data_IF_169703662389
#
_entry.id   IF_169703662389
#
_cell.length_a   1.000
_cell.length_b   1.000
_cell.length_c   1.000
_cell.angle_alpha   90.00
_cell.angle_beta   90.00
_cell.angle_gamma   90.00
#
_symmetry.space_group_name_H-M   'P 1'
#
loop_
_entity.id
_entity.type
_entity.pdbx_description
1 polymer ?
#
# COMPACT_ATOMS: atom_id res chain seq x y z
N UNK A 1 -10.93 2.30 -27.37
CA UNK A 1 -11.77 2.85 -27.01
C UNK A 1 -11.13 3.78 -26.22
N UNK A 2 -10.28 2.83 -24.75
CA UNK A 2 -9.43 3.60 -23.75
C UNK A 2 -8.69 4.94 -24.30
N UNK A 3 -8.14 4.66 -25.07
CA UNK A 3 -6.95 5.79 -25.97
C UNK A 3 -7.30 6.67 -26.60
N UNK A 4 -9.10 6.60 -27.33
CA UNK A 4 -9.78 7.92 -27.75
C UNK A 4 -10.23 8.35 -26.91
N UNK A 5 -10.71 8.01 -25.67
CA UNK A 5 -10.99 8.95 -24.48
C UNK A 5 -9.11 9.80 -24.06
N UNK A 6 -8.19 9.36 -23.92
CA UNK A 6 -7.07 9.57 -24.14
C UNK A 6 -6.94 10.84 -24.87
N UNK A 7 -7.11 10.82 -26.02
CA UNK A 7 -7.13 12.00 -27.18
C UNK A 7 -8.10 13.09 -27.06
N UNK A 8 -8.88 12.42 -27.49
CA UNK A 8 -10.58 13.86 -26.78
C UNK A 8 -10.51 14.90 -25.22
N UNK A 9 -9.52 13.94 -24.90
CA UNK A 9 -9.49 14.47 -23.12
C UNK A 9 -8.15 15.55 -23.18
N UNK A 10 -7.32 15.41 -24.00
CA UNK A 10 -6.34 16.20 -24.30
C UNK A 10 -6.85 17.45 -24.92
N UNK A 11 -6.81 17.05 -26.32
CA UNK A 11 -7.37 17.93 -27.54
C UNK A 11 -8.67 18.66 -27.03
N UNK A 12 -9.13 18.57 -25.92
CA UNK A 12 -10.60 19.24 -25.14
C UNK A 12 -10.21 19.85 -24.80
N UNK A 13 -9.15 19.81 -23.67
CA UNK A 13 -8.30 20.30 -22.97
C UNK A 13 -7.57 21.90 -23.27
N UNK A 14 -7.14 21.79 -24.56
CA UNK A 14 -6.65 22.67 -25.34
C UNK A 14 -7.82 23.69 -26.19
N UNK A 15 -8.41 23.05 -26.25
CA UNK A 15 -9.77 23.98 -27.33
C UNK A 15 -10.84 24.83 -26.54
N UNK A 16 -11.12 24.69 -25.03
CA UNK A 16 -12.49 25.00 -24.17
C UNK A 16 -11.89 26.14 -23.14
N UNK A 17 -11.35 27.21 -23.73
CA UNK A 17 -11.09 28.64 -22.45
C UNK A 17 -12.53 29.00 -22.55
N UNK A 18 -14.01 28.81 -23.23
CA UNK A 18 -15.00 29.53 -22.91
C UNK A 18 -16.34 28.49 -23.02
N UNK A 19 -16.41 27.44 -21.93
CA UNK A 19 -17.72 27.13 -21.99
C UNK A 19 -17.89 27.05 -20.67
N UNK A 20 -19.36 27.41 -20.19
CA UNK A 20 -19.66 27.40 -18.37
C UNK A 20 -19.85 26.38 -17.84
N UNK A 21 -19.42 26.62 -16.99
CA UNK A 21 -19.55 25.16 -15.92
C UNK A 21 -20.44 24.54 -15.51
N UNK A 22 -21.90 25.43 -16.16
CA UNK A 22 -22.87 24.64 -15.78
C UNK A 22 -23.37 22.94 -16.60
N UNK A 23 -23.79 21.87 -16.10
CA UNK A 23 -24.34 20.80 -16.64
C UNK A 23 -23.88 19.97 -17.05
N UNK A 24 -21.86 19.32 -16.63
CA UNK A 24 -21.94 18.35 -16.59
C UNK A 24 -22.88 17.52 -15.42
N UNK A 25 -23.51 16.52 -15.28
CA UNK A 25 -24.30 16.12 -14.65
C UNK A 25 -23.29 14.82 -13.82
N UNK A 26 -22.50 15.31 -12.99
CA UNK A 26 -21.46 14.49 -12.38
C UNK A 26 -22.27 12.78 -12.00
N UNK A 27 -21.86 12.23 -13.02
CA UNK A 27 -21.89 10.39 -12.88
C UNK A 27 -21.59 10.23 -11.12
N UNK A 28 -22.26 9.63 -10.39
CA UNK A 28 -21.65 9.44 -8.82
C UNK A 28 -20.81 8.76 -8.79
N UNK A 29 -19.50 9.07 -8.17
CA UNK A 29 -18.36 7.81 -7.86
C UNK A 29 -17.74 8.03 -9.06
N UNK A 30 -17.39 9.23 -10.07
CA UNK A 30 -16.57 10.06 -10.87
C UNK A 30 -15.89 10.74 -10.18
N UNK A 31 -14.15 10.70 -10.83
CA UNK A 31 -13.40 11.82 -9.79
C UNK A 31 -13.59 13.09 -10.92
N UNK A 32 -13.86 14.38 -9.78
CA UNK A 32 -14.20 15.69 -10.41
C UNK A 32 -12.72 16.43 -10.71
N UNK A 33 -12.99 17.18 -11.33
CA UNK A 33 -11.69 18.45 -11.96
C UNK A 33 -11.70 19.30 -11.26
N UNK A 34 -10.89 19.60 -10.57
CA UNK A 34 -10.64 20.69 -9.63
C UNK A 34 -10.03 21.41 -10.62
N UNK A 35 -10.00 23.60 -10.34
CA UNK A 35 -8.98 23.99 -10.15
C UNK A 35 -8.23 23.89 -9.49
N UNK A 36 -6.93 24.47 -10.04
CA UNK A 36 -5.57 24.92 -8.91
C UNK A 36 -5.93 25.91 -7.81
N UNK A 37 -6.51 26.79 -8.48
CA UNK A 37 -7.48 28.05 -7.42
C UNK A 37 -8.30 27.39 -6.64
N UNK A 38 -8.90 25.99 -6.48
CA UNK A 38 -10.07 26.18 -5.37
C UNK A 38 -9.58 24.75 -4.56
N UNK A 39 -8.02 24.51 -4.63
CA UNK A 39 -7.33 23.40 -4.31
C UNK A 39 -6.64 24.36 -3.54
N UNK A 40 -5.89 25.32 -3.77
CA UNK A 40 -4.84 26.02 -3.45
C UNK A 40 -5.66 26.90 -1.86
N UNK A 41 -7.07 28.02 -2.38
CA UNK A 41 -8.17 27.76 -1.21
C UNK A 41 -8.54 26.63 -0.35
N UNK A 42 -8.98 25.43 -0.56
CA UNK A 42 -9.09 24.49 0.01
C UNK A 42 -8.21 24.10 1.15
N UNK A 43 -6.68 24.02 0.54
CA UNK A 43 -5.94 23.95 1.53
C UNK A 43 -5.08 24.84 2.26
N UNK A 44 -5.96 26.72 2.59
CA UNK A 44 -5.11 27.15 2.95
C UNK A 44 -3.46 27.49 2.38
N UNK A 45 -3.64 27.87 0.74
CA UNK A 45 -2.02 27.61 0.72
C UNK A 45 -1.21 26.73 0.68
N UNK A 46 -1.46 25.55 1.23
CA UNK A 46 -0.81 24.56 1.44
C UNK A 46 -0.09 24.55 2.63
N UNK A 47 -0.77 25.09 3.61
CA UNK A 47 -0.07 25.38 4.56
C UNK A 47 -0.31 24.12 5.56
N UNK A 48 -0.81 23.01 5.65
CA UNK A 48 -1.08 22.37 6.64
C UNK A 48 -0.52 20.57 6.08
N UNK A 49 0.58 20.40 6.10
CA UNK A 49 1.39 19.54 5.33
C UNK A 49 0.94 18.52 6.64
N UNK A 50 0.62 16.83 5.59
CA UNK A 50 0.57 16.04 6.65
C UNK A 50 1.61 14.48 5.89
N UNK A 51 2.06 15.11 4.80
CA UNK A 51 3.21 13.90 4.42
C UNK A 51 4.30 14.52 3.42
N UNK A 52 5.64 14.18 3.56
CA UNK A 52 6.25 14.60 2.21
C UNK A 52 7.06 13.57 1.75
N UNK A 53 7.09 13.22 0.44
CA UNK A 53 7.39 11.77 -0.11
C UNK A 53 8.80 12.23 -1.64
N UNK A 54 9.05 11.29 -2.20
CA UNK A 54 9.59 10.98 -3.68
C UNK A 54 8.64 11.58 -4.75
N UNK A 55 7.29 11.32 -4.43
CA UNK A 55 6.54 11.50 -5.54
C UNK A 55 5.86 13.00 -5.55
N UNK A 56 6.02 13.75 -4.05
CA UNK A 56 5.53 14.95 -3.96
C UNK A 56 4.81 15.38 -2.36
N UNK A 57 4.56 16.42 -1.86
CA UNK A 57 4.02 16.88 -1.01
C UNK A 57 2.19 16.24 -0.54
N UNK A 58 1.72 16.01 0.50
CA UNK A 58 0.50 16.20 0.69
C UNK A 58 0.02 17.23 1.89
N UNK A 59 -1.05 17.65 1.71
CA UNK A 59 -1.95 18.77 2.53
C UNK A 59 -2.87 18.34 2.71
N UNK A 60 -3.56 18.93 4.23
CA UNK A 60 -4.86 18.82 4.63
C UNK A 60 -5.78 19.93 3.75
N UNK A 61 -7.08 19.92 3.29
CA UNK A 61 -7.85 20.29 2.67
C UNK A 61 -9.14 20.42 3.64
N UNK A 62 -10.05 20.90 3.08
CA UNK A 62 -11.60 21.12 3.35
C UNK A 62 -12.15 21.92 2.22
N UNK A 63 -13.34 21.14 1.71
CA UNK A 63 -13.53 21.99 0.35
C UNK A 63 -15.33 22.81 0.65
N UNK A 64 -15.52 23.20 -0.14
CA UNK A 64 -16.43 24.69 -0.02
C UNK A 64 -17.73 23.45 0.77
N UNK A 65 -17.75 22.35 0.45
CA UNK A 65 -18.75 21.20 1.25
C UNK A 65 -18.91 20.98 2.67
N UNK A 66 -17.47 21.38 2.99
CA UNK A 66 -17.08 20.90 4.40
C UNK A 66 -16.41 18.92 4.58
N UNK A 67 -16.36 18.76 3.43
CA UNK A 67 -15.14 17.58 3.27
C UNK A 67 -14.03 17.68 3.33
N UNK A 68 -13.57 16.73 4.10
CA UNK A 68 -12.16 16.92 4.79
C UNK A 68 -11.67 15.97 3.35
N UNK A 69 -10.09 17.08 2.93
CA UNK A 69 -9.34 15.74 1.92
C UNK A 69 -8.25 15.95 1.94
N UNK A 70 -7.58 15.17 1.08
CA UNK A 70 -5.92 15.25 1.44
C UNK A 70 -5.47 15.10 -0.22
N UNK A 71 -5.20 16.53 -0.28
CA UNK A 71 -4.25 17.18 -1.41
C UNK A 71 -3.02 16.68 -2.15
N UNK A 72 -2.48 15.44 -2.68
CA UNK A 72 -1.21 15.25 -3.29
C UNK A 72 -1.07 16.00 -4.46
N UNK A 73 0.04 17.07 -3.88
CA UNK A 73 0.95 17.66 -5.14
C UNK A 73 2.16 17.21 -5.37
N UNK A 74 1.99 17.10 -6.72
CA UNK A 74 3.44 16.49 -7.43
C UNK A 74 4.50 17.61 -7.44
N UNK A 75 5.86 17.26 -7.42
CA UNK A 75 7.10 18.44 -7.26
C UNK A 75 7.82 18.41 -8.48
N UNK A 76 6.92 17.77 -9.73
CA UNK A 76 7.71 17.63 -11.07
C UNK A 76 6.81 16.92 -11.83
N UNK A 77 5.72 17.85 -12.38
CA UNK A 77 4.99 17.15 -13.64
C UNK A 77 5.55 16.34 -15.35
N UNK A 78 6.93 17.87 -14.98
CA UNK A 78 7.55 16.66 -16.26
C UNK A 78 8.09 15.35 -16.50
N UNK A 79 8.66 15.00 -15.05
CA UNK A 79 9.00 13.57 -14.84
C UNK A 79 8.15 12.70 -14.14
N UNK A 80 7.31 13.00 -13.82
CA UNK A 80 6.09 12.53 -12.66
C UNK A 80 4.78 12.62 -13.32
N UNK A 81 4.49 12.67 -14.57
CA UNK A 81 3.27 12.45 -15.68
C UNK A 81 3.12 10.85 -15.51
N UNK A 82 3.98 10.22 -15.69
CA UNK A 82 3.28 8.73 -15.84
C UNK A 82 3.09 8.19 -14.72
N UNK A 83 3.38 8.81 -13.42
CA UNK A 83 3.05 8.12 -12.12
C UNK A 83 1.63 8.96 -11.87
N UNK A 84 1.62 10.10 -12.11
CA UNK A 84 0.29 10.53 -12.08
C UNK A 84 -0.87 10.26 -12.64
N UNK A 85 -0.58 9.83 -13.95
CA UNK A 85 -1.20 9.07 -15.15
C UNK A 85 -1.90 7.96 -14.53
N UNK A 86 -1.14 7.40 -14.15
CA UNK A 86 -0.89 5.37 -13.07
C UNK A 86 -1.79 5.81 -12.52
N UNK A 87 -1.84 6.76 -11.29
CA UNK A 87 -2.41 7.14 -10.22
C UNK A 87 -3.78 7.01 -10.85
N UNK A 88 -3.90 8.37 -11.51
CA UNK A 88 -5.30 8.45 -11.19
C UNK A 88 -6.06 7.28 -12.73
N UNK A 89 -4.95 6.57 -13.36
CA UNK A 89 -5.57 5.32 -14.88
C UNK A 89 -6.29 4.11 -13.37
N UNK A 90 -5.37 4.07 -12.33
CA UNK A 90 -5.21 2.86 -11.62
C UNK A 90 -7.13 2.85 -10.85
N UNK A 91 -7.16 4.51 -9.83
CA UNK A 91 -7.97 4.63 -8.64
C UNK A 91 -9.46 5.44 -9.22
N UNK A 92 -8.76 5.83 -10.57
CA UNK A 92 -10.40 7.02 -11.30
C UNK A 92 -11.52 6.21 -11.25
N UNK A 93 -11.40 4.95 -11.83
CA UNK A 93 -12.85 4.15 -11.84
C UNK A 93 -12.72 3.20 -10.77
N UNK A 94 -12.19 2.88 -9.49
CA UNK A 94 -11.51 2.16 -8.27
C UNK A 94 -12.66 2.49 -7.18
N UNK A 95 -13.59 1.96 -6.63
CA UNK A 95 -14.34 2.33 -5.45
C UNK A 95 -14.42 1.13 -4.50
N UNK A 96 -13.88 0.93 -3.75
CA UNK A 96 -14.06 -0.17 -2.65
C UNK A 96 -13.86 0.48 -0.83
N UNK A 97 -14.03 -0.32 -0.24
CA UNK A 97 -14.45 -0.20 1.07
C UNK A 97 -12.91 -0.07 1.77
N UNK A 98 -11.89 -0.62 1.73
CA UNK A 98 -10.06 -0.54 1.50
C UNK A 98 -9.57 -0.37 0.86
N UNK A 99 -9.97 0.86 -0.17
CA UNK A 99 -9.07 1.50 -1.04
C UNK A 99 -9.45 3.11 -0.74
N UNK A 100 -8.05 3.60 -0.64
CA UNK A 100 -8.32 5.38 -0.29
C UNK A 100 -8.92 5.77 -1.45
N UNK A 101 -10.30 6.26 -1.63
CA UNK A 101 -11.07 6.93 -2.45
C UNK A 101 -10.15 8.07 -3.58
N UNK A 102 -10.06 8.22 -4.53
CA UNK A 102 -9.66 9.92 -5.69
C UNK A 102 -11.15 10.26 -5.45
N UNK A 103 -11.08 11.33 -4.84
CA UNK A 103 -12.53 12.60 -4.99
C UNK A 103 -12.18 12.90 -6.60
N UNK A 104 -10.87 13.77 -6.91
CA UNK A 104 -10.90 14.28 -7.86
C UNK A 104 -8.94 14.69 -8.51
N UNK A 105 -8.99 15.52 -8.86
CA UNK A 105 -7.76 16.03 -9.41
C UNK A 105 -7.64 16.98 -10.21
N UNK A 106 -6.42 18.12 -10.37
CA UNK A 106 -6.16 18.97 -11.02
C UNK A 106 -4.72 18.45 -11.94
N UNK A 107 -5.21 19.15 -13.06
CA UNK A 107 -4.10 19.13 -13.95
C UNK A 107 -4.07 20.42 -15.28
N UNK A 108 -3.62 21.59 -14.09
CA UNK A 108 -3.09 22.91 -14.99
C UNK A 108 -2.26 23.01 -14.97
N UNK A 109 -1.28 23.42 -16.28
CA UNK A 109 0.00 24.01 -16.43
C UNK A 109 0.72 23.26 -16.32
N UNK A 110 1.81 23.21 -15.41
CA UNK A 110 2.82 22.74 -14.42
C UNK A 110 2.04 21.96 -12.98
N UNK A 111 1.19 21.75 -12.67
CA UNK A 111 0.76 21.52 -11.42
C UNK A 111 -0.11 20.31 -11.64
N UNK A 112 0.45 19.11 -10.99
CA UNK A 112 -0.72 17.85 -10.83
C UNK A 112 -0.96 17.95 -9.62
N UNK A 113 -2.64 18.01 -8.74
CA UNK A 113 -2.81 17.74 -8.13
C UNK A 113 -3.73 16.19 -7.43
N UNK A 114 -3.62 15.41 -7.03
CA UNK A 114 -4.99 14.24 -6.80
C UNK A 114 -5.60 14.90 -5.64
N UNK A 115 -6.97 14.49 -5.15
CA UNK A 115 -7.58 15.12 -4.08
C UNK A 115 -8.13 13.59 -3.52
N UNK A 116 -8.29 13.23 -2.18
CA UNK A 116 -8.50 12.02 -1.83
C UNK A 116 -9.21 12.58 -0.36
N UNK A 117 -9.71 11.20 -0.36
CA UNK A 117 -10.54 11.23 1.16
C UNK A 117 -9.55 11.46 2.31
N UNK A 118 -9.94 12.21 3.39
CA UNK A 118 -8.86 12.67 4.28
C UNK A 118 -8.78 11.08 5.52
N UNK A 119 -7.92 10.68 5.48
CA UNK A 119 -7.64 9.78 6.50
C UNK A 119 -7.23 10.24 7.57
N UNK A 120 -8.25 10.49 9.24
CA UNK A 120 -7.90 10.80 10.44
C UNK A 120 -6.83 10.13 11.65
N UNK A 121 -6.81 8.94 10.99
CA UNK A 121 -5.65 8.25 11.87
C UNK A 121 -4.46 8.16 11.07
N UNK A 122 -4.00 8.66 9.85
CA UNK A 122 -2.82 8.82 9.22
C UNK A 122 -2.43 6.98 8.75
N UNK A 123 -1.34 6.97 8.62
CA UNK A 123 -0.59 5.46 8.40
C UNK A 123 -0.86 4.39 9.21
N UNK A 124 -0.24 3.12 8.88
CA UNK A 124 -0.73 2.21 9.76
C UNK A 124 0.62 2.31 10.53
N UNK A 125 2.26 2.34 10.26
CA UNK A 125 3.23 2.25 10.78
C UNK A 125 3.40 3.37 12.17
N UNK A 126 2.78 4.10 12.64
CA UNK A 126 2.48 4.50 14.05
C UNK A 126 2.06 3.94 14.92
N UNK A 127 0.95 3.43 14.64
CA UNK A 127 0.05 2.23 15.26
C UNK A 127 0.52 1.14 15.66
N UNK A 128 1.79 0.25 14.69
CA UNK A 128 2.06 -1.03 15.16
C UNK A 128 3.29 -1.23 15.31
N UNK A 129 4.15 0.06 15.56
CA UNK A 129 5.65 -0.08 16.05
C UNK A 129 5.20 0.71 17.17
N UNK A 130 6.42 0.09 18.51
CA UNK A 130 6.09 0.90 19.25
C UNK A 130 6.65 2.45 19.49
N UNK A 131 6.09 3.74 19.79
CA UNK A 131 6.38 4.81 19.92
C UNK A 131 6.54 5.23 21.40
N UNK A 132 7.24 6.37 21.72
CA UNK A 132 7.21 7.00 23.03
C UNK A 132 5.83 7.20 23.64
N UNK A 133 4.44 7.00 22.68
CA UNK A 133 3.48 7.56 22.89
C UNK A 133 2.78 5.89 23.36
N UNK A 134 3.35 4.72 23.71
CA UNK A 134 2.17 3.67 24.07
C UNK A 134 1.41 3.03 23.15
N UNK A 135 0.94 3.78 22.20
CA UNK A 135 -0.52 3.76 21.58
C UNK A 135 0.22 2.15 21.00
N UNK A 136 -0.42 0.94 21.24
CA UNK A 136 -0.24 -0.05 20.54
C UNK A 136 -1.50 -0.52 19.86
N UNK A 137 -2.24 -1.13 18.81
CA UNK A 137 -3.53 -1.70 18.55
C UNK A 137 -3.46 -2.71 19.36
N UNK A 138 -4.94 -3.10 20.08
CA UNK A 138 -5.11 -4.05 20.95
C UNK A 138 -5.60 -5.25 19.15
N UNK A 139 -5.64 -6.36 20.05
CA UNK A 139 -5.41 -7.67 18.86
C UNK A 139 -6.75 -7.61 17.94
N UNK A 140 -7.58 -7.34 18.57
CA UNK A 140 -9.00 -7.70 17.95
C UNK A 140 -8.73 -6.16 16.25
N UNK A 141 -8.22 -5.41 17.15
CA UNK A 141 -8.01 -4.11 16.00
C UNK A 141 -6.93 -4.53 14.94
N UNK A 142 -6.15 -5.27 15.15
CA UNK A 142 -4.98 -5.77 14.47
C UNK A 142 -5.63 -6.54 12.97
N UNK A 143 -6.61 -7.57 13.44
CA UNK A 143 -7.04 -8.76 12.99
C UNK A 143 -7.73 -7.51 11.76
N UNK A 144 -8.97 -6.83 12.59
CA UNK A 144 -9.87 -5.97 11.87
C UNK A 144 -8.75 -5.34 10.65
N UNK A 145 -7.72 -4.71 10.48
CA UNK A 145 -6.84 -4.11 9.62
C UNK A 145 -6.09 -5.17 8.95
N UNK A 146 -5.85 -6.38 9.03
CA UNK A 146 -5.44 -7.31 8.21
C UNK A 146 -6.11 -7.85 7.34
N UNK A 147 -7.73 -8.17 7.83
CA UNK A 147 -8.95 -8.45 6.96
C UNK A 147 -9.10 -7.58 5.99
N UNK A 148 -8.70 -6.88 6.53
CA UNK A 148 -9.88 -4.81 5.94
C UNK A 148 -7.84 -4.81 4.76
N UNK A 149 -7.21 -5.33 5.10
CA UNK A 149 -5.84 -5.32 3.73
C UNK A 149 -5.80 -6.17 2.71
N UNK A 150 -6.50 -7.45 3.21
CA UNK A 150 -6.32 -8.35 2.40
C UNK A 150 -7.44 -8.22 1.46
N UNK A 151 -8.64 -8.11 2.33
CA UNK A 151 -10.01 -7.17 1.31
C UNK A 151 -9.62 -6.24 0.17
N UNK A 152 -8.94 -5.59 0.32
CA UNK A 152 -8.46 -4.62 -0.43
C UNK A 152 -7.58 -5.36 -2.01
N UNK A 153 -6.90 -6.38 -1.40
CA UNK A 153 -6.52 -6.86 -2.71
C UNK A 153 -6.83 -8.08 -2.81
N UNK A 154 -7.65 -8.47 -2.70
CA UNK A 154 -8.30 -9.40 -3.14
C UNK A 154 -9.31 -8.30 -4.63
N UNK A 155 -9.76 -6.82 -4.23
CA UNK A 155 -10.56 -6.72 -5.54
C UNK A 155 -9.61 -6.21 -6.25
N UNK A 156 -8.25 -5.72 -5.60
CA UNK A 156 -7.40 -5.49 -6.65
C UNK A 156 -7.08 -6.32 -7.47
N UNK A 157 -6.96 -7.83 -6.87
CA UNK A 157 -6.47 -8.85 -7.95
C UNK A 157 -7.12 -9.83 -8.97
N UNK A 158 -8.44 -9.89 -8.21
CA UNK A 158 -9.18 -10.49 -8.55
C UNK A 158 -11.03 -9.95 -8.75
N UNK A 159 -11.26 -9.14 -8.30
CA UNK A 159 -12.66 -8.35 -8.98
C UNK A 159 -12.56 -7.39 -10.06
N UNK A 160 -11.60 -6.63 -9.83
CA UNK A 160 -11.63 -5.83 -11.11
C UNK A 160 -11.34 -6.10 -12.78
N UNK A 161 -12.12 -5.40 -13.70
CA UNK A 161 -11.82 -5.87 -14.62
C UNK A 161 -10.52 -6.42 -15.54
N UNK A 162 -9.27 -5.54 -15.37
CA UNK A 162 -8.26 -5.30 -15.07
C UNK A 162 -7.79 -5.59 -13.84
N UNK A 163 -6.40 -6.61 -13.84
CA UNK A 163 -5.90 -6.69 -12.77
C UNK A 163 -5.11 -5.94 -12.01
N UNK A 164 -4.62 -5.10 -11.08
CA UNK A 164 -3.93 -4.32 -10.68
C UNK A 164 -3.10 -4.77 -9.41
N UNK A 165 -1.76 -4.86 -10.15
CA UNK A 165 -0.38 -4.74 -9.09
C UNK A 165 -0.54 -3.73 -8.47
N UNK A 166 -0.35 -3.53 -7.16
CA UNK A 166 -0.09 -2.27 -6.49
C UNK A 166 1.84 -2.11 -6.34
N UNK A 167 2.68 -2.86 -6.29
CA UNK A 167 4.04 -2.80 -5.97
C UNK A 167 4.56 -2.44 -4.83
N UNK A 168 3.62 -1.26 -4.15
CA UNK A 168 4.44 -0.81 -3.02
C UNK A 168 3.51 -0.84 -1.49
N UNK A 169 2.73 -2.14 -1.41
CA UNK A 169 2.31 -2.72 -0.32
C UNK A 169 3.24 -2.32 1.01
N UNK A 170 3.26 -1.52 2.04
CA UNK A 170 3.53 -1.78 3.25
C UNK A 170 2.76 -0.80 4.33
N UNK A 171 3.65 -0.45 5.64
CA UNK A 171 2.52 -0.12 7.04
C UNK A 171 2.45 1.00 6.29
N UNK A 172 3.74 2.07 5.66
CA UNK A 172 3.08 3.73 5.08
C UNK A 172 1.96 3.61 4.24
N UNK A 173 1.72 2.70 3.26
CA UNK A 173 0.53 2.83 2.32
C UNK A 173 -0.48 2.30 2.59
N UNK A 174 -0.95 1.79 3.91
CA UNK A 174 -2.14 1.73 4.68
C UNK A 174 -2.61 2.69 5.33
N UNK A 175 -3.23 3.16 5.23
CA UNK A 175 -4.06 4.42 6.11
C UNK A 175 -5.61 4.01 6.99
N UNK A 176 -5.68 4.68 7.88
CA UNK A 176 -7.02 4.23 9.30
C UNK A 176 -7.38 5.20 8.83
N UNK A 177 -8.48 4.88 8.74
CA UNK A 177 -9.72 5.78 9.27
C UNK A 177 -10.33 6.31 10.56
N UNK A 178 -11.52 7.12 11.06
CA UNK A 178 -11.60 6.80 12.11
C UNK A 178 -11.81 5.92 13.56
N UNK A 179 -12.21 4.74 12.75
CA UNK A 179 -12.64 3.88 13.20
C UNK A 179 -11.28 2.25 12.88
N UNK A 180 -10.31 2.74 12.72
CA UNK A 180 -9.17 2.00 12.35
C UNK A 180 -9.54 0.75 11.53
N UNK A 181 -10.22 1.16 10.40
CA UNK A 181 -10.66 0.63 8.76
C UNK A 181 -9.75 0.76 8.15
N UNK A 182 -8.37 -0.24 7.91
CA UNK A 182 -7.16 -0.04 7.03
C UNK A 182 -7.99 0.06 5.36
N UNK A 183 -7.32 1.08 4.39
CA UNK A 183 -7.72 1.57 3.01
C UNK A 183 -6.14 1.31 2.76
N UNK A 184 -5.93 1.28 1.04
CA UNK A 184 -4.33 0.79 0.65
C UNK A 184 -4.43 2.56 -0.06
N UNK A 185 -3.54 3.03 -0.16
CA UNK A 185 -3.20 4.18 -0.67
C UNK A 185 -1.67 3.82 -1.74
N UNK A 186 -1.66 5.56 -2.29
CA UNK A 186 -0.32 5.50 -3.23
C UNK A 186 -0.48 4.44 -4.30
N UNK A 187 -0.94 4.36 -5.13
CA UNK A 187 -0.80 3.90 -6.65
C UNK A 187 -0.15 4.37 -7.64
N UNK A 188 0.97 5.25 -6.90
CA UNK A 188 2.06 5.86 -8.04
C UNK A 188 2.74 4.78 -8.63
N UNK A 189 3.20 3.42 -8.22
CA UNK A 189 4.14 2.33 -9.01
C UNK A 189 2.91 1.27 -9.38
N UNK A 190 1.78 1.17 -9.49
CA UNK A 190 0.57 0.51 -9.90
C UNK A 190 0.75 0.26 -11.33
N UNK A 191 0.61 -1.02 -11.49
CA UNK A 191 0.43 -1.30 -12.95
C UNK A 191 -0.91 -2.85 -13.31
N UNK A 192 -1.46 -1.68 -14.35
CA UNK A 192 -2.71 -2.48 -14.93
C UNK A 192 -2.55 -3.55 -15.70
N UNK A 193 -3.19 -4.86 -15.63
CA UNK A 193 -2.71 -6.15 -16.28
C UNK A 193 -4.00 -6.85 -16.83
N UNK A 194 -3.69 -6.74 -18.13
CA UNK A 194 -5.10 -7.76 -18.51
C UNK A 194 -5.40 -9.26 -17.94
N UNK A 195 -6.66 -9.49 -17.34
CA UNK A 195 -7.11 -10.77 -17.71
C UNK A 195 -6.02 -11.83 -17.92
N UNK A 196 -5.77 -11.87 -19.44
CA UNK A 196 -5.56 -13.26 -20.34
C UNK A 196 -3.86 -13.21 -20.67
N UNK A 197 -3.36 -11.60 -19.56
CA UNK A 197 -1.58 -11.98 -19.75
C UNK A 197 -1.72 -11.56 -18.80
N UNK A 198 -1.59 -12.91 -18.02
CA UNK A 198 -1.29 -12.45 -16.56
C UNK A 198 0.19 -12.23 -16.25
N UNK A 199 1.08 -11.81 -17.10
CA UNK A 199 2.54 -11.25 -16.84
C UNK A 199 2.76 -9.67 -17.24
N UNK A 200 4.09 -8.93 -16.68
CA UNK A 200 4.63 -7.90 -16.87
C UNK A 200 5.88 -8.35 -16.71
N UNK A 201 6.15 -6.97 -17.97
CA UNK A 201 7.51 -7.10 -18.02
C UNK A 201 7.86 -5.59 -17.59
N UNK A 202 8.23 -5.46 -15.88
CA UNK A 202 9.16 -3.99 -15.49
C UNK A 202 10.22 -4.67 -14.98
N UNK A 203 11.04 -3.34 -14.66
CA UNK A 203 12.02 -2.94 -14.21
C UNK A 203 11.59 -3.01 -12.75
N UNK A 204 12.54 -3.43 -11.59
CA UNK A 204 12.45 -3.66 -10.14
C UNK A 204 11.80 -2.55 -9.72
N UNK A 205 10.77 -2.81 -9.13
CA UNK A 205 9.58 -1.27 -8.30
C UNK A 205 9.44 -1.83 -7.26
N UNK A 206 9.39 -0.95 -6.11
CA UNK A 206 8.50 -1.30 -5.13
C UNK A 206 9.84 -0.80 -3.48
N UNK A 207 9.46 -0.97 -2.01
CA UNK A 207 10.00 -0.48 -1.45
C UNK A 207 11.02 -1.76 -0.95
N UNK A 208 12.29 -1.28 -0.74
CA UNK A 208 13.26 -1.99 -0.07
C UNK A 208 12.93 -3.23 0.91
N UNK A 209 12.82 -4.22 1.32
CA UNK A 209 12.53 -5.19 2.82
C UNK A 209 10.92 -5.57 2.32
N UNK A 210 10.41 -5.18 1.32
CA UNK A 210 8.72 -5.30 1.04
C UNK A 210 8.90 -6.15 -0.70
N UNK A 211 9.91 -6.04 -1.28
CA UNK A 211 10.35 -6.40 -3.10
C UNK A 211 10.20 -7.96 -2.89
N UNK A 212 9.43 -8.48 -3.35
CA UNK A 212 9.43 -10.02 -3.81
C UNK A 212 10.66 -10.20 -4.59
N UNK A 213 10.49 -11.39 -4.43
CA UNK A 213 12.70 -12.07 -4.72
C UNK A 213 12.60 -12.03 -6.34
N UNK A 214 11.06 -12.42 -7.26
CA UNK A 214 11.52 -12.22 -8.59
C UNK A 214 11.12 -11.15 -9.13
N UNK A 215 11.12 -9.78 -8.10
CA UNK A 215 11.26 -8.86 -8.70
C UNK A 215 12.95 -8.01 -8.45
N UNK A 216 14.08 -8.79 -7.79
CA UNK A 216 15.21 -8.42 -7.96
C UNK A 216 15.86 -9.34 -9.00
N UNK A 217 15.78 -10.43 -9.34
CA UNK A 217 16.31 -11.40 -10.60
C UNK A 217 16.74 -10.76 -11.32
N UNK A 218 18.00 -10.59 -12.20
CA UNK A 218 18.16 -10.37 -13.79
C UNK A 218 18.77 -11.40 -14.53
N UNK A 219 17.57 -11.42 -15.48
CA UNK A 219 16.39 -10.64 -15.82
C UNK A 219 15.52 -10.87 -14.81
N UNK A 220 14.54 -10.04 -15.04
CA UNK A 220 13.02 -9.89 -14.17
C UNK A 220 12.76 -11.22 -13.95
N UNK A 221 12.19 -12.14 -12.76
CA UNK A 221 11.29 -13.17 -13.04
C UNK A 221 10.14 -12.73 -13.79
N UNK A 222 8.73 -13.94 -13.97
CA UNK A 222 7.81 -13.74 -14.19
C UNK A 222 6.73 -13.07 -12.84
N UNK A 223 6.35 -11.46 -13.22
CA UNK A 223 5.33 -10.58 -12.36
C UNK A 223 4.33 -10.81 -12.64
N UNK A 224 3.87 -10.97 -11.10
CA UNK A 224 2.20 -10.81 -11.13
C UNK A 224 1.44 -10.63 -10.15
N UNK A 225 0.94 -10.41 -9.64
CA UNK A 225 -0.17 -10.13 -8.67
C UNK A 225 0.34 -10.91 -7.44
N UNK A 226 1.55 -11.81 -7.68
CA UNK A 226 1.77 -12.44 -6.29
C UNK A 226 3.11 -11.50 -5.60
N UNK A 227 3.31 -10.77 -6.25
CA UNK A 227 4.42 -9.73 -5.61
C UNK A 227 3.96 -9.07 -4.60
N UNK A 228 2.80 -8.98 -4.56
CA UNK A 228 1.58 -7.92 -3.50
C UNK A 228 1.22 -8.74 -2.55
N UNK A 229 1.05 -10.23 -2.87
CA UNK A 229 0.91 -11.17 -2.05
C UNK A 229 2.15 -11.69 -0.94
N UNK A 230 2.80 -11.26 -1.54
CA UNK A 230 4.68 -10.97 -0.78
C UNK A 230 4.69 -10.14 -0.10
N UNK A 231 4.27 -9.05 -0.20
CA UNK A 231 4.49 -7.80 0.35
C UNK A 231 3.45 -7.21 1.39
N UNK A 232 2.60 -8.24 1.04
CA UNK A 232 1.10 -8.60 2.38
C UNK A 232 1.76 -9.48 3.55
N UNK A 233 2.51 -10.60 3.24
CA UNK A 233 2.99 -11.33 4.18
C UNK A 233 4.11 -10.94 4.84
N UNK A 234 5.17 -9.80 4.26
CA UNK A 234 6.04 -9.09 5.23
C UNK A 234 4.67 -8.19 6.52
N UNK A 235 3.96 -7.45 5.81
CA UNK A 235 3.07 -6.20 6.26
C UNK A 235 2.54 -7.20 7.75
N UNK A 236 1.87 -8.53 7.55
CA UNK A 236 1.37 -8.93 8.50
C UNK A 236 2.24 -9.79 9.06
N UNK A 237 3.45 -9.97 9.31
CA UNK A 237 4.13 -10.34 10.00
C UNK A 237 4.66 -9.33 11.03
N UNK A 238 4.64 -7.69 10.79
CA UNK A 238 5.02 -6.67 11.31
C UNK A 238 3.92 -6.05 12.14
N UNK A 239 2.62 -6.30 11.52
CA UNK A 239 1.18 -6.19 12.47
C UNK A 239 1.19 -7.17 13.58
N UNK A 240 1.40 -8.44 13.29
CA UNK A 240 1.65 -9.85 14.26
C UNK A 240 2.27 -9.55 15.02
N UNK A 241 4.08 -9.44 15.18
CA UNK A 241 4.79 -9.19 15.88
C UNK A 241 4.98 -7.81 16.61
N UNK A 242 4.61 -6.74 16.00
CA UNK A 242 4.73 -5.30 16.48
C UNK A 242 6.58 -4.93 16.38
N UNK A 243 6.62 -5.18 14.94
CA UNK A 243 8.40 -5.20 14.72
C UNK A 243 8.58 -4.54 13.40
N UNK A 244 9.09 -3.97 13.30
CA UNK A 244 10.18 -3.21 11.67
C UNK A 244 10.51 -5.22 11.43
N UNK A 245 10.09 -5.11 10.00
CA UNK A 245 10.67 -6.33 9.28
C UNK A 245 12.32 -5.97 9.10
N UNK A 246 12.79 -5.23 9.34
CA UNK A 246 14.38 -4.50 9.42
C UNK A 246 14.68 -3.54 10.27
N UNK A 247 15.45 -3.68 11.55
CA UNK A 247 15.50 -2.61 12.65
C UNK A 247 17.07 -2.62 12.75
N UNK A 248 17.59 -1.46 12.18
CA UNK A 248 19.06 -1.32 12.69
C UNK A 248 19.14 -1.22 13.85
N UNK A 249 18.33 -0.83 15.02
CA UNK A 249 19.02 -0.85 16.28
C UNK A 249 19.19 -2.28 17.01
N UNK A 250 18.81 -2.92 16.66
CA UNK A 250 18.62 -4.30 17.17
C UNK A 250 20.02 -5.61 16.90
N UNK A 251 20.11 -5.73 17.53
CA UNK A 251 21.41 -6.79 17.19
C UNK A 251 21.86 -7.48 16.21
N UNK A 252 22.70 -7.65 14.84
CA UNK A 252 22.65 -8.35 13.79
C UNK A 252 21.94 -9.51 14.07
N UNK A 253 22.08 -10.90 14.81
CA UNK A 253 21.08 -11.62 15.39
C UNK A 253 19.63 -11.47 15.22
N UNK A 254 19.02 -10.70 15.57
CA UNK A 254 17.44 -9.55 15.50
C UNK A 254 17.32 -8.91 15.17
N UNK A 255 18.20 -8.48 14.20
CA UNK A 255 17.74 -7.01 13.37
C UNK A 255 16.66 -7.72 12.41
N UNK A 256 16.46 -8.60 11.75
CA UNK A 256 15.63 -9.38 10.70
C UNK A 256 14.45 -10.22 10.71
N UNK A 257 13.20 -9.54 11.19
CA UNK A 257 11.79 -10.29 11.43
C UNK A 257 11.92 -11.87 10.70
N UNK A 258 11.92 -12.15 9.52
CA UNK A 258 12.25 -13.47 8.97
C UNK A 258 12.77 -14.30 9.15
N UNK A 259 14.21 -13.77 9.82
CA UNK A 259 15.44 -14.67 10.44
C UNK A 259 14.78 -14.94 11.82
N UNK A 260 13.89 -14.22 12.91
CA UNK A 260 13.48 -14.88 13.93
C UNK A 260 12.53 -15.58 13.39
N UNK A 261 11.75 -15.61 12.53
CA UNK A 261 10.37 -16.69 12.32
C UNK A 261 10.80 -17.79 11.64
N UNK A 262 12.08 -17.66 10.75
CA UNK A 262 12.62 -18.88 10.83
C UNK A 262 13.35 -19.97 11.77
N UNK A 263 14.00 -18.87 12.71
CA UNK A 263 14.54 -19.95 13.72
C UNK A 263 13.47 -20.27 14.86
N UNK A 264 12.39 -19.70 14.92
CA UNK A 264 11.50 -19.75 15.78
C UNK A 264 10.39 -21.15 15.37
N UNK A 265 10.87 -21.40 13.66
CA UNK A 265 9.50 -22.52 12.92
C UNK A 265 10.45 -23.18 13.29
N UNK A 266 11.78 -23.69 12.96
CA UNK A 266 12.62 -24.06 12.87
C UNK A 266 12.75 -25.00 14.60
N UNK A 267 12.25 -24.32 15.76
CA UNK A 267 12.13 -25.13 17.10
C UNK A 267 10.53 -25.38 17.64
N UNK A 268 9.82 -25.22 16.39
CA UNK A 268 8.07 -25.26 17.08
C UNK A 268 8.11 -24.52 18.01
N UNK A 269 8.73 -23.32 17.89
CA UNK A 269 8.12 -22.42 18.97
C UNK A 269 7.54 -20.79 18.47
N UNK A 270 6.47 -20.39 17.52
CA UNK A 270 6.50 -19.70 16.45
C UNK A 270 5.76 -18.83 17.67
N UNK A 271 4.89 -18.88 18.34
CA UNK A 271 4.45 -17.94 19.11
C UNK A 271 5.10 -16.96 20.05
N UNK A 272 6.65 -17.43 20.33
CA UNK A 272 7.43 -16.94 21.15
C UNK A 272 7.82 -15.55 20.02
N UNK A 273 7.68 -15.35 18.79
CA UNK A 273 8.15 -14.21 18.26
C UNK A 273 7.33 -12.96 18.59
N UNK A 274 6.63 -13.44 19.02
CA UNK A 274 5.57 -12.19 19.76
C UNK A 274 6.29 -12.16 21.29
N UNK A 275 6.32 -10.76 21.50
CA UNK A 275 6.96 -9.97 22.92
C UNK A 275 5.65 -9.83 23.85
N UNK A 276 5.45 -9.62 24.83
CA UNK A 276 4.71 -9.00 26.01
C UNK A 276 2.97 -9.44 25.62
N UNK A 277 2.95 -10.80 25.48
CA UNK A 277 1.50 -11.22 25.17
C UNK A 277 1.03 -11.77 26.63
N UNK A 278 1.09 -10.70 27.66
CA UNK A 278 0.35 -10.94 28.66
C UNK A 278 -0.57 -11.70 29.23
N UNK A 279 -0.10 -13.39 30.08
CA UNK A 279 -0.65 -13.97 30.38
C UNK A 279 -1.98 -14.59 30.49
N UNK A 280 -2.76 -13.30 30.47
CA UNK A 280 -4.20 -12.76 30.71
C UNK A 280 -5.45 -13.26 29.96
N UNK A 281 -4.40 -12.74 28.42
CA UNK A 281 -5.21 -12.92 27.21
C UNK A 281 -4.71 -13.88 26.33
N UNK A 282 -4.04 -14.47 26.94
CA UNK A 282 -3.16 -15.44 25.60
C UNK A 282 -3.88 -16.66 25.05
N UNK A 283 -4.62 -17.58 25.92
CA UNK A 283 -5.11 -18.71 25.62
C UNK A 283 -6.27 -18.48 24.56
N UNK A 284 -7.23 -17.45 24.56
CA UNK A 284 -8.12 -17.93 22.99
C UNK A 284 -7.46 -16.95 21.93
N UNK A 285 -6.25 -16.21 22.06
CA UNK A 285 -5.34 -15.26 20.76
C UNK A 285 -4.68 -16.36 20.05
N UNK A 286 -3.80 -17.16 20.88
CA UNK A 286 -2.47 -18.03 20.23
C UNK A 286 -2.84 -18.74 19.36
N UNK A 287 -4.02 -19.15 19.23
CA UNK A 287 -4.36 -20.31 17.56
C UNK A 287 -4.52 -19.43 17.11
N UNK A 288 -4.78 -17.89 17.06
CA UNK A 288 -5.10 -17.18 16.30
C UNK A 288 -4.18 -16.74 15.79
N UNK A 289 -2.79 -16.11 16.44
CA UNK A 289 -2.05 -15.44 16.51
C UNK A 289 -0.83 -16.84 15.38
N UNK A 290 -1.14 -17.57 15.64
CA UNK A 290 -0.12 -18.80 15.14
C UNK A 290 -0.77 -19.04 13.80
N UNK A 291 -2.46 -19.03 13.56
CA UNK A 291 -2.68 -18.73 11.88
C UNK A 291 -1.68 -17.92 11.05
N UNK A 292 -2.37 -16.41 11.87
CA UNK A 292 -1.72 -15.31 10.79
C UNK A 292 0.15 -15.31 10.80
N UNK A 293 0.99 -15.89 11.44
CA UNK A 293 2.16 -16.47 11.26
C UNK A 293 2.34 -16.88 10.06
N UNK A 294 1.51 -18.57 9.99
CA UNK A 294 0.90 -19.41 9.22
C UNK A 294 0.31 -18.60 8.03
N UNK A 295 -0.40 -18.26 7.89
CA UNK A 295 -1.02 -17.21 6.54
C UNK A 295 0.54 -16.40 6.04
N UNK A 296 1.19 -15.79 6.88
CA UNK A 296 2.59 -14.76 6.77
C UNK A 296 3.23 -15.81 5.98
N UNK A 297 3.75 -16.86 6.35
CA UNK A 297 4.76 -17.61 5.69
C UNK A 297 4.36 -18.52 4.08
N UNK A 298 2.78 -18.93 4.40
CA UNK A 298 2.28 -18.81 3.41
C UNK A 298 2.68 -17.79 1.96
N UNK A 299 2.28 -16.84 2.23
CA UNK A 299 2.46 -15.55 1.65
C UNK A 299 3.72 -15.07 1.03
N UNK A 300 4.86 -15.38 1.99
CA UNK A 300 6.27 -15.30 1.61
C UNK A 300 6.91 -16.56 1.25
N UNK A 301 6.36 -17.51 0.47
CA UNK A 301 6.69 -18.49 -0.56
C UNK A 301 7.74 -18.08 -1.39
N UNK A 302 9.35 -18.70 -1.89
CA UNK A 302 10.01 -18.14 -2.51
C UNK A 302 8.97 -18.44 -4.43
N UNK A 303 8.83 -19.26 -4.21
CA UNK A 303 8.31 -19.28 -5.41
C UNK A 303 6.67 -19.01 -5.45
N UNK A 304 6.54 -17.98 -6.09
CA UNK A 304 5.04 -17.24 -6.43
C UNK A 304 4.42 -18.12 -6.60
N UNK A 305 3.94 -19.56 -7.71
CA UNK A 305 2.52 -20.37 -8.04
C UNK A 305 2.63 -20.85 -6.64
N UNK A 306 3.10 -21.03 -5.53
CA UNK A 306 3.26 -21.60 -4.00
C UNK A 306 2.10 -20.47 -3.22
N UNK A 307 2.02 -19.54 -3.19
CA UNK A 307 1.63 -18.10 -2.59
C UNK A 307 0.10 -18.62 -2.71
N UNK A 308 -0.57 -18.07 -1.58
CA UNK A 308 -2.27 -18.17 -2.19
C UNK A 308 -2.73 -17.03 -2.88
N UNK A 309 -4.04 -16.96 -3.49
CA UNK A 309 -4.76 -15.80 -3.99
C UNK A 309 -5.19 -15.47 -2.97
N UNK A 310 -5.66 -14.22 -2.93
CA UNK A 310 -5.83 -13.29 -1.55
C UNK A 310 -7.06 -13.45 -0.95
N UNK A 311 -8.11 -13.92 -2.14
CA UNK A 311 -9.79 -14.39 -1.58
C UNK A 311 -9.26 -15.91 -1.28
N UNK A 312 -8.10 -16.44 -1.60
CA UNK A 312 -7.75 -17.86 -0.34
C UNK A 312 -7.45 -17.24 1.28
N UNK A 313 -6.87 -16.11 1.50
CA UNK A 313 -6.09 -15.60 2.19
C UNK A 313 -7.32 -14.96 3.78
N UNK A 314 -8.43 -14.54 2.80
CA UNK A 314 -9.27 -14.06 3.62
C UNK A 314 -10.38 -14.91 3.87
N UNK A 315 -10.63 -15.99 3.56
CA UNK A 315 -10.72 -16.93 3.63
C UNK A 315 -10.58 -18.26 5.54
N UNK A 316 -9.06 -17.66 5.14
CA UNK A 316 -8.32 -18.12 6.05
C UNK A 316 -8.41 -17.63 7.39
N UNK A 317 -8.44 -16.18 6.88
CA UNK A 317 -8.67 -15.23 7.91
C UNK A 317 -10.15 -15.18 8.56
N UNK A 318 -11.09 -15.43 7.98
CA UNK A 318 -12.40 -15.71 8.34
C UNK A 318 -12.73 -17.25 8.97
N UNK A 319 -12.13 -17.87 8.91
CA UNK A 319 -11.94 -19.36 9.63
C UNK A 319 -12.82 -20.28 8.75
N UNK A 320 -12.92 -19.72 7.25
CA UNK A 320 -13.58 -20.63 6.78
C UNK A 320 -12.42 -22.26 6.00
N UNK A 321 -11.38 -21.28 5.77
CA UNK A 321 -10.70 -22.19 5.55
C UNK A 321 -9.47 -22.46 6.36
N UNK A 322 -8.73 -24.02 6.58
CA UNK A 322 -7.61 -24.12 7.11
C UNK A 322 -6.03 -23.21 6.51
N UNK A 323 -5.00 -23.19 6.90
CA UNK A 323 -3.93 -22.72 6.28
C UNK A 323 -2.92 -24.06 5.04
N UNK A 324 -2.36 -23.77 4.10
CA UNK A 324 -1.62 -25.17 3.19
C UNK A 324 -0.67 -25.72 4.49
N UNK A 325 -0.84 -26.99 4.69
CA UNK A 325 -0.18 -27.51 5.42
C UNK A 325 1.65 -27.47 5.17
N UNK A 326 1.89 -27.61 3.91
CA UNK A 326 3.31 -27.60 3.92
C UNK A 326 3.90 -26.40 3.20
N UNK A 327 4.77 -25.46 4.84
CA UNK A 327 4.64 -24.30 4.25
C UNK A 327 6.37 -24.35 4.57
N UNK A 328 7.21 -23.92 4.10
CA UNK A 328 8.64 -24.13 4.13
C UNK A 328 8.89 -22.04 4.54
N UNK A 329 9.61 -22.05 5.77
CA UNK A 329 9.67 -21.46 6.40
C UNK A 329 11.34 -20.87 6.52
N UNK A 330 11.85 -21.36 5.22
CA UNK A 330 13.19 -20.98 4.98
C UNK A 330 12.81 -19.11 3.51
N UNK A 331 13.67 -18.17 3.71
CA UNK A 331 13.41 -17.25 2.91
C UNK A 331 14.86 -16.50 2.42
N UNK A 332 14.86 -17.37 1.63
CA UNK A 332 16.58 -16.95 1.05
C UNK A 332 16.73 -15.82 0.65
N UNK A 333 15.67 -15.28 -0.17
CA UNK A 333 16.18 -14.05 -0.81
C UNK A 333 15.87 -12.88 -0.04
N UNK A 334 14.72 -12.66 0.86
CA UNK A 334 14.21 -11.81 2.00
C UNK A 334 15.90 -11.10 2.55
N UNK A 335 16.96 -12.29 3.02
CA UNK A 335 17.69 -11.96 3.86
C UNK A 335 18.99 -11.42 3.02
N UNK A 336 19.28 -11.67 1.90
CA UNK A 336 20.13 -10.65 1.25
C UNK A 336 19.95 -9.12 1.39
N UNK A 337 20.69 -8.87 1.97
CA UNK A 337 21.05 -7.25 2.34
C UNK A 337 21.26 -6.60 1.47
N UNK A 338 20.97 -5.67 0.98
CA UNK A 338 21.41 -4.90 -0.71
C UNK A 338 23.38 -4.63 0.20
N UNK A 339 24.32 -5.12 -0.38
CA UNK A 339 25.42 -4.51 0.07
C UNK A 339 25.59 -2.76 -0.03
N UNK A 340 25.80 -2.43 0.82
CA UNK A 340 25.75 -0.87 0.87
C UNK A 340 27.51 -0.38 0.04
N UNK A 341 27.10 -0.54 -1.13
CA UNK A 341 28.05 0.02 -2.22
C UNK A 341 27.72 1.39 -1.97
N UNK A 342 28.80 2.69 -0.82
CA UNK A 342 29.10 3.97 -1.26
C UNK A 342 29.25 4.62 -2.47
N UNK A 343 28.54 4.31 -3.71
CA UNK A 343 29.28 4.88 -4.92
C UNK A 343 27.92 5.89 -4.85
N UNK A 344 28.09 6.76 -4.52
CA UNK A 344 27.41 8.06 -5.11
C UNK A 344 26.94 8.18 -6.55
N UNK A 345 25.13 7.79 -6.17
CA UNK A 345 23.91 8.57 -7.40
C UNK A 345 22.92 8.13 -6.88
N UNK A 346 22.31 9.06 -7.20
CA UNK A 346 20.77 9.82 -6.62
C UNK A 346 20.15 8.46 -7.12
N UNK A 347 19.37 7.76 -5.97
CA UNK A 347 18.83 6.59 -5.86
C UNK A 347 17.04 7.78 -5.69
N UNK A 348 16.44 7.06 -6.73
CA UNK A 348 14.82 7.56 -6.48
C UNK A 348 14.52 6.96 -5.53
N UNK A 349 14.67 7.58 -4.49
CA UNK A 349 14.00 7.84 -2.72
C UNK A 349 12.20 7.17 -2.98
N UNK A 350 12.12 5.96 -2.04
CA UNK A 350 10.77 5.67 -2.04
C UNK A 350 10.17 6.79 -1.47
N UNK A 351 8.74 7.13 -1.88
CA UNK A 351 7.72 7.83 -1.06
C UNK A 351 7.23 7.13 0.06
N UNK A 352 8.06 8.38 0.84
CA UNK A 352 8.01 8.24 2.42
C UNK A 352 6.75 9.49 2.97
N UNK A 353 5.87 8.99 3.03
CA UNK A 353 4.92 9.80 3.45
C UNK A 353 4.90 9.57 5.26
N UNK A 354 5.90 10.47 5.69
CA UNK A 354 6.46 10.78 7.28
C UNK A 354 6.17 11.96 7.34
N UNK A 355 5.58 11.98 8.97
CA UNK A 355 4.63 13.33 9.37
C UNK A 355 5.68 13.85 10.27
N UNK A 356 6.00 15.16 10.08
CA UNK A 356 7.03 15.49 11.52
C UNK A 356 6.11 15.57 12.46
N UNK A 357 6.85 15.28 14.00
CA UNK A 357 6.27 15.64 15.19
C UNK A 357 5.03 16.95 15.29
#
# INVERSE_FOLDING_TARGET
>A
MILILRARWWEESEKNEDLEADDIRQVPGTPVRFSYEDLRVATHDFSETLGKGGSGSVFKGVLLDGTHVAVKKLDRLGQDMSSFLAEVEAIGSINHFNLVRLIGFCAEKSSGLLVFEYMNKGSLDKWIFKNDQGSCLDWQTRNKVVLGIAKGLVYLHEDCQKKIIHFDIKPLNILLDANFNAKICDFGLSELVDRDTSQVQTRTRGTCGYVAPECCKIPPGRITVKVDVYSFGIVLLEIVCARRNFDHTQPESENHLLRMVQKKAEQDRLIDIVENLDDQYMQSDREEIIRMIKIAAWCLQDDPERRPLMSAVVKVLEGVMEVESNLVYKFHHALITPAVNHHTSPQPQASVLSYPR
#
